data_IF_577350302378
#
_entry.id   IF_577350302378
#
_cell.length_a   1.000
_cell.length_b   1.000
_cell.length_c   1.000
_cell.angle_alpha   90.00
_cell.angle_beta   90.00
_cell.angle_gamma   90.00
#
_symmetry.space_group_name_H-M   'P 1'
#
loop_
_entity.id
_entity.type
_entity.pdbx_description
1 polymer ?
#
# COMPACT_ATOMS: atom_id res chain seq x y z
N UNK A 1 -38.71 -38.24 -6.33
CA UNK A 1 -38.26 -37.06 -6.50
C UNK A 1 -38.83 -36.44 -5.75
N UNK A 2 -38.70 -36.23 -4.38
CA UNK A 2 -39.59 -36.02 -3.27
C UNK A 2 -39.87 -34.35 -3.19
N UNK A 3 -41.26 -34.05 -3.29
CA UNK A 3 -41.33 -32.67 -2.75
C UNK A 3 -40.83 -32.36 -1.24
N UNK A 4 -40.59 -31.21 -0.67
CA UNK A 4 -40.26 -30.71 0.36
C UNK A 4 -40.76 -29.67 0.60
N UNK A 5 -41.70 -29.45 0.94
CA UNK A 5 -42.69 -28.79 1.33
C UNK A 5 -42.90 -27.36 0.86
N UNK A 6 -44.07 -27.27 -0.22
CA UNK A 6 -44.87 -25.90 0.15
C UNK A 6 -44.25 -24.86 -0.22
N UNK A 7 -42.82 -24.38 -1.33
CA UNK A 7 -42.51 -22.88 -1.03
C UNK A 7 -42.53 -23.32 -2.52
N UNK A 8 -43.61 -22.00 -2.58
CA UNK A 8 -43.06 -21.42 -4.16
C UNK A 8 -42.17 -20.34 -4.30
N UNK A 9 -41.38 -20.55 -4.98
CA UNK A 9 -39.99 -19.53 -5.46
C UNK A 9 -40.10 -18.50 -6.46
N UNK A 10 -40.74 -17.50 -5.64
CA UNK A 10 -40.44 -16.29 -6.35
C UNK A 10 -39.52 -15.76 -6.96
N UNK A 11 -38.69 -16.33 -6.97
CA UNK A 11 -37.29 -16.23 -7.70
C UNK A 11 -36.55 -14.79 -6.69
N UNK A 12 -36.84 -15.01 -5.61
CA UNK A 12 -36.18 -14.28 -4.75
C UNK A 12 -35.67 -15.25 -3.38
N UNK A 13 -34.17 -14.81 -3.04
CA UNK A 13 -33.38 -15.63 -2.13
C UNK A 13 -33.21 -15.22 -1.02
N UNK A 14 -33.65 -15.25 0.21
CA UNK A 14 -33.52 -14.43 1.61
C UNK A 14 -31.79 -14.49 1.84
N UNK A 15 -31.23 -13.89 2.33
CA UNK A 15 -29.84 -13.66 3.22
C UNK A 15 -30.44 -14.72 4.15
N UNK A 16 -29.00 -15.28 4.31
CA UNK A 16 -28.91 -16.43 6.02
C UNK A 16 -28.91 -15.71 6.56
N UNK A 17 -29.62 -16.00 8.14
CA UNK A 17 -29.85 -15.47 8.79
C UNK A 17 -27.95 -14.95 9.41
N UNK A 18 -27.03 -15.80 9.57
CA UNK A 18 -26.09 -16.05 10.02
C UNK A 18 -25.09 -14.69 9.41
N UNK A 19 -25.30 -14.93 7.91
CA UNK A 19 -24.96 -13.60 7.45
C UNK A 19 -25.20 -12.09 7.66
N UNK A 20 -26.73 -12.30 8.11
CA UNK A 20 -27.67 -11.00 7.72
C UNK A 20 -27.46 -10.26 9.32
N UNK A 21 -26.57 -11.50 10.17
CA UNK A 21 -26.39 -10.59 11.95
C UNK A 21 -24.93 -9.94 11.93
N UNK A 22 -24.15 -10.29 11.23
CA UNK A 22 -22.62 -9.57 10.92
C UNK A 22 -22.93 -8.40 9.41
N UNK A 23 -23.64 -8.35 9.05
CA UNK A 23 -23.64 -6.99 7.49
C UNK A 23 -23.27 -5.50 7.70
N UNK A 24 -22.75 -5.03 7.43
CA UNK A 24 -22.79 -3.49 7.45
C UNK A 24 -23.95 -2.81 7.40
N UNK A 25 -24.61 -3.72 6.23
CA UNK A 25 -25.93 -3.20 6.11
C UNK A 25 -27.24 -4.33 5.94
N UNK A 26 -27.93 -3.66 7.63
CA UNK A 26 -28.49 -4.66 8.81
C UNK A 26 -30.16 -4.89 7.29
N UNK A 27 -30.70 -3.80 6.54
CA UNK A 27 -31.81 -3.79 6.02
C UNK A 27 -32.09 -3.67 4.51
N UNK A 28 -32.72 -3.65 3.94
CA UNK A 28 -33.43 -3.09 2.50
C UNK A 28 -33.59 -1.15 2.85
N UNK A 29 -34.36 -1.25 3.82
CA UNK A 29 -34.51 0.05 4.44
C UNK A 29 -33.74 1.29 4.43
N UNK A 30 -32.53 0.45 5.36
CA UNK A 30 -31.14 0.79 5.56
C UNK A 30 -30.60 1.51 3.91
N UNK A 31 -30.32 0.43 3.55
CA UNK A 31 -29.67 0.10 1.99
C UNK A 31 -30.06 1.16 0.90
N UNK A 32 -31.72 1.44 1.29
CA UNK A 32 -32.31 2.55 0.48
C UNK A 32 -32.06 4.09 0.54
N UNK A 33 -32.29 4.33 2.19
CA UNK A 33 -31.85 5.28 3.04
C UNK A 33 -30.18 5.94 2.65
N UNK A 34 -29.34 5.11 2.41
CA UNK A 34 -27.99 5.45 2.59
C UNK A 34 -27.80 6.03 1.21
N UNK A 35 -28.46 4.60 -0.20
CA UNK A 35 -28.33 4.85 -1.47
C UNK A 35 -28.76 6.38 -2.18
N UNK A 36 -30.19 6.82 -1.24
CA UNK A 36 -30.44 7.63 -1.30
C UNK A 36 -29.56 9.16 -1.01
N UNK A 37 -29.69 8.90 -0.26
CA UNK A 37 -28.39 9.87 0.78
C UNK A 37 -27.13 10.07 -0.17
N UNK A 38 -26.95 8.90 -0.62
CA UNK A 38 -25.12 8.95 -1.71
C UNK A 38 -25.67 9.86 -3.28
N UNK A 39 -27.40 9.82 -3.30
CA UNK A 39 -27.09 10.65 -4.76
C UNK A 39 -27.80 12.01 -4.06
N UNK A 40 -28.37 12.47 -3.29
CA UNK A 40 -28.79 13.82 -3.13
C UNK A 40 -28.01 14.77 -2.32
N UNK A 41 -26.98 14.28 -1.71
CA UNK A 41 -25.85 14.76 -0.70
C UNK A 41 -24.98 13.81 -0.83
N UNK A 42 -24.14 13.86 -2.05
CA UNK A 42 -22.88 13.24 -2.98
C UNK A 42 -21.68 13.64 -1.92
N UNK A 43 -21.46 14.94 -1.59
CA UNK A 43 -20.33 15.91 -1.38
C UNK A 43 -20.27 15.49 0.45
N UNK A 44 -21.74 15.16 1.27
CA UNK A 44 -21.22 14.77 2.77
C UNK A 44 -20.92 13.15 2.61
N UNK A 45 -21.96 12.71 1.70
CA UNK A 45 -21.67 10.97 1.84
C UNK A 45 -20.31 10.57 1.89
N UNK A 46 -20.01 10.85 0.47
CA UNK A 46 -18.65 10.47 0.05
C UNK A 46 -17.72 11.24 0.79
N UNK A 47 -17.63 12.31 1.15
CA UNK A 47 -16.88 13.05 1.95
C UNK A 47 -16.88 12.79 3.65
N UNK A 48 -17.24 11.92 4.05
CA UNK A 48 -17.44 11.44 5.60
C UNK A 48 -16.69 10.27 5.66
N UNK A 49 -17.51 9.01 4.35
CA UNK A 49 -17.01 7.92 4.03
C UNK A 49 -15.29 7.82 3.79
N UNK A 50 -14.65 9.00 3.27
CA UNK A 50 -13.40 8.89 2.74
C UNK A 50 -12.60 9.31 4.04
N UNK A 51 -13.30 10.07 4.65
CA UNK A 51 -12.32 10.38 6.01
C UNK A 51 -12.69 9.01 7.46
N UNK A 52 -13.43 8.75 7.17
CA UNK A 52 -13.31 7.66 7.76
C UNK A 52 -12.61 6.22 7.78
N UNK A 53 -12.44 5.92 6.44
CA UNK A 53 -11.98 5.12 5.64
C UNK A 53 -10.76 4.67 4.94
N UNK A 54 -9.96 6.38 4.64
CA UNK A 54 -9.03 6.02 4.20
C UNK A 54 -7.95 7.08 4.94
N UNK A 55 -6.76 6.95 5.05
CA UNK A 55 -5.62 7.87 5.86
C UNK A 55 -5.16 8.30 4.93
N UNK A 56 -5.08 10.06 5.05
CA UNK A 56 -4.52 11.04 4.31
C UNK A 56 -3.90 11.68 4.93
N UNK A 57 -2.69 12.25 4.05
CA UNK A 57 -1.57 13.09 4.28
C UNK A 57 -1.64 14.49 4.57
N UNK A 58 -2.48 14.84 3.79
CA UNK A 58 -3.51 16.06 3.83
C UNK A 58 -4.77 15.93 3.41
N UNK A 59 -5.65 16.54 4.44
CA UNK A 59 -7.22 16.52 3.92
C UNK A 59 -7.39 16.89 2.87
N UNK A 60 -8.57 16.50 1.77
CA UNK A 60 -9.18 17.77 0.49
C UNK A 60 -9.82 18.53 1.22
N UNK A 61 -10.12 19.38 -0.03
CA UNK A 61 -10.63 20.68 0.14
C UNK A 61 -12.27 20.69 -0.21
N UNK A 62 -12.26 19.46 -1.04
CA UNK A 62 -13.58 19.45 -2.00
C UNK A 62 -14.20 18.14 -2.22
N UNK A 63 -14.79 17.29 -1.73
CA UNK A 63 -15.25 15.78 -1.75
C UNK A 63 -15.30 15.69 -3.86
N UNK A 64 -16.41 16.16 -4.61
CA UNK A 64 -16.28 15.95 -5.71
C UNK A 64 -16.20 17.89 -6.45
N UNK A 65 -15.96 17.92 -7.93
CA UNK A 65 -15.88 18.70 -9.00
C UNK A 65 -16.39 18.30 -10.28
N UNK A 66 -16.63 19.30 -10.91
CA UNK A 66 -16.68 18.79 -12.56
C UNK A 66 -17.85 18.24 -12.28
N UNK A 67 -17.90 18.08 -13.90
CA UNK A 67 -19.10 17.12 -14.90
C UNK A 67 -18.31 16.24 -15.35
N UNK A 68 -19.75 15.33 -15.38
CA UNK A 68 -19.12 13.99 -16.53
C UNK A 68 -19.49 14.68 -18.44
N UNK A 69 -20.01 15.52 -17.91
CA UNK A 69 -20.77 16.02 -19.16
C UNK A 69 -19.16 16.87 -20.01
N UNK A 70 -18.67 17.38 -19.23
CA UNK A 70 -17.73 18.13 -19.42
C UNK A 70 -16.00 17.32 -19.58
N UNK A 71 -15.81 16.04 -18.72
CA UNK A 71 -15.01 15.53 -18.59
C UNK A 71 -13.74 15.94 -17.37
N UNK A 72 -14.39 16.81 -16.83
CA UNK A 72 -13.50 17.78 -15.59
C UNK A 72 -13.76 16.93 -14.20
N UNK A 73 -14.57 15.83 -14.27
CA UNK A 73 -15.02 15.41 -12.76
C UNK A 73 -13.35 15.19 -12.12
N UNK A 74 -13.12 15.67 -10.71
CA UNK A 74 -12.43 15.12 -9.92
C UNK A 74 -12.81 14.52 -8.37
N UNK A 75 -12.10 13.89 -8.02
CA UNK A 75 -12.50 13.62 -6.26
C UNK A 75 -11.40 13.96 -5.29
N UNK A 76 -11.99 14.13 -3.92
CA UNK A 76 -10.86 14.40 -2.97
C UNK A 76 -10.10 15.43 -3.61
N UNK A 77 -10.31 16.59 -4.33
CA UNK A 77 -9.54 17.64 -4.75
C UNK A 77 -8.36 18.06 -3.59
N UNK A 78 -7.21 18.41 -4.59
CA UNK A 78 -6.12 18.74 -3.41
C UNK A 78 -5.74 17.71 -1.71
N UNK A 79 -6.71 16.80 -1.73
CA UNK A 79 -6.48 15.55 -0.64
C UNK A 79 -4.87 15.14 -1.43
N UNK A 80 -4.42 14.29 0.04
CA UNK A 80 -3.22 14.15 -0.20
C UNK A 80 -3.19 12.75 0.16
N UNK A 81 -2.81 11.36 -0.26
CA UNK A 81 -2.71 10.34 0.28
C UNK A 81 -1.96 9.34 -0.07
N UNK A 82 -1.09 8.04 0.19
CA UNK A 82 -0.34 7.00 -0.25
C UNK A 82 -1.34 5.68 -0.52
N UNK A 83 -1.44 4.98 -1.40
CA UNK A 83 -1.89 3.64 -1.46
C UNK A 83 -1.46 2.63 -0.85
N UNK A 84 -0.19 2.81 -0.57
CA UNK A 84 0.77 1.68 0.30
C UNK A 84 0.90 1.82 1.93
N UNK A 85 0.68 3.20 2.21
CA UNK A 85 -0.18 3.74 3.73
C UNK A 85 -0.94 2.99 3.73
N UNK A 86 -1.87 2.83 3.26
CA UNK A 86 -3.59 2.45 3.50
C UNK A 86 -3.75 1.15 3.31
N UNK A 87 -3.09 0.54 2.56
CA UNK A 87 -3.22 -0.97 2.07
C UNK A 87 -2.29 -1.95 3.00
N UNK A 88 -0.90 -0.95 3.84
CA UNK A 88 0.42 -1.81 4.34
C UNK A 88 0.26 -1.14 5.29
N UNK A 89 1.24 0.07 5.54
CA UNK A 89 1.63 0.52 6.58
C UNK A 89 0.16 0.38 7.89
N UNK A 90 -0.71 1.07 7.77
CA UNK A 90 -1.92 1.26 9.02
C UNK A 90 -1.78 -0.06 9.32
N UNK A 91 -2.11 -1.20 8.68
CA UNK A 91 -2.29 -2.17 9.19
C UNK A 91 -1.77 -3.39 9.99
N UNK A 92 -0.01 -2.70 9.58
CA UNK A 92 1.23 -3.39 10.24
C UNK A 92 1.11 -2.77 11.45
N UNK A 93 1.28 -0.79 11.67
CA UNK A 93 1.49 -0.40 12.89
C UNK A 93 0.06 -1.11 14.02
N UNK A 94 -1.20 -1.44 13.50
CA UNK A 94 -2.32 -2.05 14.59
C UNK A 94 -2.21 -3.90 14.73
N UNK A 95 -1.84 -4.82 13.64
CA UNK A 95 -2.00 -6.34 13.64
C UNK A 95 -0.46 -6.99 12.65
N UNK A 96 0.50 -6.68 12.85
CA UNK A 96 1.65 -7.00 12.10
C UNK A 96 1.98 -8.61 11.41
N UNK A 97 1.16 -9.35 12.61
CA UNK A 97 1.65 -10.75 12.19
C UNK A 97 -0.05 -10.77 11.53
N UNK A 98 -1.13 -10.18 10.91
CA UNK A 98 -2.18 -10.38 10.29
C UNK A 98 -1.76 -10.86 8.75
N UNK A 99 -2.08 -12.30 8.29
CA UNK A 99 -1.94 -12.43 7.05
C UNK A 99 -2.92 -11.70 6.19
N UNK A 100 -1.83 -10.59 5.34
CA UNK A 100 -2.11 -9.89 3.86
C UNK A 100 -2.84 -10.35 2.82
N UNK A 101 -1.76 -11.64 2.21
CA UNK A 101 -1.76 -12.39 1.33
C UNK A 101 -1.89 -14.15 1.81
N UNK A 102 -3.12 -14.69 1.11
CA UNK A 102 -3.25 -16.10 1.30
C UNK A 102 -2.46 -16.55 -0.23
N UNK A 103 -1.50 -17.25 -0.57
CA UNK A 103 -0.68 -17.67 -1.56
C UNK A 103 -1.13 -18.97 -1.85
N UNK A 104 -1.75 -19.36 -2.77
CA UNK A 104 -2.60 -20.98 -3.11
C UNK A 104 -1.41 -21.12 -4.35
N UNK A 105 -0.74 -22.43 -4.00
CA UNK A 105 0.34 -22.77 -5.07
C UNK A 105 -0.55 -23.61 -5.64
N UNK A 106 0.23 -24.18 -6.86
CA UNK A 106 -0.51 -25.16 -7.93
C UNK A 106 -0.49 -26.48 -7.21
N UNK A 107 0.42 -26.96 -6.52
CA UNK A 107 0.71 -28.16 -5.87
C UNK A 107 -0.02 -27.93 -4.56
N UNK A 108 -0.74 -29.12 -4.01
CA UNK A 108 -1.75 -28.99 -2.54
C UNK A 108 -0.54 -28.80 -1.68
N UNK A 109 -1.04 -28.14 -1.02
CA UNK A 109 0.34 -27.79 0.42
C UNK A 109 1.36 -27.31 0.42
N UNK A 110 1.64 -26.55 -0.72
CA UNK A 110 2.59 -25.48 -0.95
C UNK A 110 2.12 -24.42 -0.73
N UNK A 111 0.94 -24.01 -0.67
CA UNK A 111 0.83 -22.89 -0.11
C UNK A 111 1.20 -22.09 1.38
N UNK A 112 0.78 -20.78 0.85
CA UNK A 112 1.84 -19.53 1.99
C UNK A 112 0.97 -18.53 2.55
N UNK A 113 1.15 -18.12 4.12
CA UNK A 113 0.53 -17.23 4.48
C UNK A 113 1.46 -16.46 4.52
N UNK A 114 1.24 -15.16 3.70
CA UNK A 114 2.45 -13.71 3.97
C UNK A 114 1.33 -13.00 4.69
N UNK A 115 1.88 -12.56 5.91
CA UNK A 115 1.46 -11.24 6.27
C UNK A 115 1.86 -9.54 6.34
N UNK A 116 1.38 -9.01 6.67
CA UNK A 116 1.52 -7.23 6.62
C UNK A 116 3.30 -7.46 7.42
N UNK A 117 4.39 -7.36 6.84
CA UNK A 117 5.89 -7.14 6.91
C UNK A 117 6.12 -5.43 6.36
N UNK A 118 5.78 -4.44 7.16
CA UNK A 118 6.31 -3.70 7.16
C UNK A 118 8.16 -2.80 7.58
N UNK A 119 8.98 -2.83 6.85
CA UNK A 119 10.74 -2.30 6.79
C UNK A 119 10.34 -1.09 7.41
N UNK A 120 10.77 -1.51 8.90
CA UNK A 120 11.38 -0.32 9.47
C UNK A 120 12.44 -0.49 10.65
N UNK A 121 13.86 0.28 10.66
CA UNK A 121 15.33 0.26 12.07
C UNK A 121 14.56 -1.35 12.75
N UNK A 122 13.75 -1.64 12.85
CA UNK A 122 13.14 -3.35 13.83
C UNK A 122 13.40 -4.48 13.55
N UNK A 123 13.61 -4.43 11.31
CA UNK A 123 13.79 -5.18 10.85
C UNK A 123 15.19 -6.36 10.69
N UNK A 124 15.42 -6.82 11.87
CA UNK A 124 16.77 -7.59 11.78
C UNK A 124 16.44 -9.07 11.43
N UNK A 125 15.73 -9.04 10.06
CA UNK A 125 15.64 -10.52 9.22
C UNK A 125 15.24 -10.32 8.17
N UNK A 126 15.02 -9.11 7.55
CA UNK A 126 14.78 -8.92 6.50
C UNK A 126 15.51 -9.36 5.08
N UNK A 127 17.00 -8.74 5.36
CA UNK A 127 17.93 -8.56 4.79
C UNK A 127 18.50 -10.26 4.26
N UNK A 128 18.06 -11.06 5.42
CA UNK A 128 18.25 -12.74 5.01
C UNK A 128 17.16 -12.93 4.61
N UNK A 129 15.75 -12.47 4.13
CA UNK A 129 15.04 -13.18 3.71
C UNK A 129 15.09 -12.65 2.04
N UNK A 130 15.23 -11.44 2.09
CA UNK A 130 15.53 -10.81 0.30
C UNK A 130 16.62 -11.23 -0.02
N UNK A 131 17.99 -11.88 0.79
CA UNK A 131 19.41 -12.11 0.09
C UNK A 131 18.30 -14.06 -0.49
N UNK A 132 17.91 -14.34 0.48
CA UNK A 132 17.24 -15.68 0.57
C UNK A 132 16.51 -16.05 -1.11
N UNK A 133 15.97 -14.93 -1.32
CA UNK A 133 14.89 -14.90 -2.12
C UNK A 133 15.24 -14.80 -3.32
N UNK A 134 16.30 -13.41 -3.71
CA UNK A 134 17.29 -13.66 -4.81
C UNK A 134 18.12 -15.08 -4.89
N UNK A 135 18.82 -15.87 -3.97
CA UNK A 135 19.29 -16.99 -3.86
C UNK A 135 18.47 -18.05 -4.63
N UNK A 136 17.19 -18.30 -4.41
CA UNK A 136 16.45 -19.15 -4.86
C UNK A 136 15.55 -18.48 -6.42
N UNK A 137 15.79 -17.12 -6.44
CA UNK A 137 14.75 -16.77 -7.93
C UNK A 137 16.02 -16.70 -8.73
N UNK A 138 17.14 -16.39 -8.63
CA UNK A 138 18.24 -15.63 -9.86
C UNK A 138 19.46 -16.95 -9.32
N UNK A 139 20.18 -16.80 -8.16
CA UNK A 139 20.97 -17.69 -7.49
C UNK A 139 21.76 -17.16 -6.65
N UNK A 140 22.62 -18.44 -6.00
CA UNK A 140 24.18 -17.58 -5.11
C UNK A 140 24.98 -16.49 -6.07
N UNK A 141 25.36 -16.56 -7.30
CA UNK A 141 26.16 -15.48 -7.40
C UNK A 141 25.46 -13.87 -7.82
N UNK A 142 24.37 -13.89 -7.85
CA UNK A 142 23.30 -12.85 -7.86
C UNK A 142 23.00 -12.45 -6.83
N UNK A 143 22.88 -12.86 -4.99
CA UNK A 143 22.70 -12.49 -4.22
C UNK A 143 23.78 -11.10 -3.76
N UNK A 144 23.29 -10.28 -2.81
CA UNK A 144 23.46 -8.78 -2.82
C UNK A 144 24.49 -9.13 -1.47
N UNK A 145 25.59 -8.52 -1.60
CA UNK A 145 26.65 -8.45 0.26
C UNK A 145 26.31 -7.25 0.50
N UNK A 146 25.62 -6.34 0.07
CA UNK A 146 24.92 -5.35 1.37
C UNK A 146 23.51 -5.05 0.65
N UNK A 147 22.88 -4.74 1.82
CA UNK A 147 21.06 -4.60 1.86
C UNK A 147 21.35 -2.65 2.35
N UNK A 148 20.96 -2.16 1.70
CA UNK A 148 21.33 -0.31 2.39
C UNK A 148 19.49 -0.36 2.46
N UNK A 149 18.85 -0.09 3.84
CA UNK A 149 17.59 -0.07 3.91
C UNK A 149 17.80 1.33 4.30
N UNK A 150 16.69 2.75 2.95
CA UNK A 150 16.29 3.95 2.97
C UNK A 150 15.37 4.48 3.24
N UNK A 151 14.92 5.53 3.49
CA UNK A 151 13.46 5.60 3.56
C UNK A 151 12.81 5.98 2.27
N UNK A 152 13.81 7.02 1.22
CA UNK A 152 13.57 7.13 0.42
C UNK A 152 14.57 7.30 -1.13
N UNK A 153 14.98 6.90 -2.12
CA UNK A 153 15.36 7.37 -3.23
C UNK A 153 15.86 8.60 -3.81
N UNK A 154 16.47 8.98 -4.10
CA UNK A 154 16.98 10.34 -4.80
C UNK A 154 16.49 9.98 -5.82
N UNK A 155 15.19 11.00 -6.35
CA UNK A 155 14.15 11.24 -7.24
C UNK A 155 13.97 12.68 -7.76
N UNK A 156 14.34 12.70 -9.37
CA UNK A 156 13.77 14.58 -10.10
C UNK A 156 12.40 14.65 -9.80
N UNK A 157 12.29 15.92 -10.22
CA UNK A 157 10.70 16.22 -9.76
C UNK A 157 9.64 15.44 -10.82
N UNK A 158 10.39 14.99 -11.60
CA UNK A 158 10.04 14.02 -12.50
C UNK A 158 9.77 12.00 -12.45
N UNK A 159 9.77 12.22 -10.66
CA UNK A 159 10.38 11.10 -10.37
C UNK A 159 10.95 10.20 -10.79
N UNK A 160 12.11 10.60 -11.62
CA UNK A 160 13.31 10.01 -12.37
C UNK A 160 13.98 9.39 -11.30
N UNK A 161 14.51 8.10 -10.82
CA UNK A 161 16.10 8.01 -10.21
C UNK A 161 17.08 8.42 -10.39
N UNK A 162 17.45 8.97 -9.31
CA UNK A 162 19.20 9.73 -9.86
C UNK A 162 20.42 8.44 -9.51
N UNK A 163 20.13 7.52 -10.58
CA UNK A 163 21.44 6.63 -10.57
C UNK A 163 22.39 6.99 -9.97
N UNK A 164 22.95 8.17 -10.85
CA UNK A 164 24.36 8.54 -10.46
C UNK A 164 24.75 9.10 -9.23
N UNK A 165 23.50 9.53 -8.35
CA UNK A 165 23.93 9.81 -6.90
C UNK A 165 23.88 8.70 -6.22
N UNK A 166 23.58 7.71 -6.18
CA UNK A 166 23.48 6.39 -5.38
C UNK A 166 24.86 5.27 -5.69
N UNK A 167 25.02 5.46 -6.79
CA UNK A 167 26.39 4.61 -7.58
C UNK A 167 27.76 5.82 -6.52
N UNK A 168 27.69 6.78 -6.75
CA UNK A 168 28.69 7.90 -5.85
C UNK A 168 28.95 8.18 -4.66
N UNK A 169 27.53 7.68 -3.90
CA UNK A 169 27.60 7.02 -2.20
C UNK A 169 28.05 5.82 -2.08
N UNK A 170 27.82 4.46 -3.67
CA UNK A 170 28.04 3.32 -3.38
C UNK A 170 29.68 3.16 -3.10
N UNK A 171 30.21 4.06 -4.18
CA UNK A 171 31.68 4.41 -4.04
C UNK A 171 32.41 5.30 -3.27
N UNK A 172 31.84 5.67 -2.33
CA UNK A 172 32.82 6.72 -1.45
C UNK A 172 33.03 8.28 -1.87
N UNK A 173 32.50 8.11 -3.10
CA UNK A 173 32.55 9.93 -3.62
C UNK A 173 31.34 10.42 -3.16
N UNK A 174 31.11 11.00 -2.17
CA UNK A 174 30.21 11.68 -1.67
C UNK A 174 30.36 13.20 -1.93
N UNK A 175 31.74 13.64 -1.83
CA UNK A 175 32.65 15.07 -2.36
C UNK A 175 32.36 15.34 -3.53
N UNK A 176 31.90 13.90 -4.79
CA UNK A 176 31.90 14.85 -5.93
C UNK A 176 30.42 14.94 -6.74
N UNK A 177 29.18 15.12 -5.79
CA UNK A 177 27.89 14.27 -6.33
C UNK A 177 27.21 15.21 -6.84
N UNK A 178 28.33 16.54 -7.72
CA UNK A 178 27.80 17.22 -9.38
C UNK A 178 26.55 18.09 -8.48
N UNK A 179 25.63 17.97 -9.97
CA UNK A 179 24.75 19.54 -10.04
C UNK A 179 23.56 18.37 -9.10
N UNK A 180 22.35 18.95 -8.06
CA UNK A 180 21.27 18.03 -7.46
C UNK A 180 20.33 19.07 -7.19
N UNK A 181 20.11 20.18 -8.22
CA UNK A 181 19.26 21.18 -8.46
C UNK A 181 17.78 20.48 -8.29
N UNK A 182 18.03 19.51 -9.45
CA UNK A 182 16.98 19.11 -9.87
C UNK A 182 15.96 17.61 -8.72
N UNK A 183 16.87 17.53 -7.76
CA UNK A 183 15.61 16.70 -6.72
C UNK A 183 14.99 16.78 -6.66
N UNK A 184 13.53 16.43 -6.74
CA UNK A 184 12.64 16.52 -5.47
C UNK A 184 12.94 17.00 -4.52
N UNK A 185 13.48 16.25 -3.70
CA UNK A 185 13.72 16.28 -2.10
C UNK A 185 15.58 15.82 -1.69
N UNK A 186 16.61 16.96 -1.72
CA UNK A 186 17.57 17.05 -1.90
C UNK A 186 18.18 16.30 -0.28
N UNK A 187 17.52 16.91 0.83
CA UNK A 187 17.24 16.45 1.95
C UNK A 187 17.83 14.56 2.42
N UNK A 188 17.07 13.71 1.50
CA UNK A 188 17.76 12.20 1.09
C UNK A 188 18.85 12.10 1.23
N UNK A 189 19.53 12.79 0.39
CA UNK A 189 21.22 12.67 0.26
C UNK A 189 21.99 12.65 1.26
N UNK A 190 21.74 13.15 2.44
CA UNK A 190 22.45 13.22 3.71
C UNK A 190 21.79 11.80 4.18
N UNK A 191 20.80 11.50 3.99
CA UNK A 191 20.05 10.03 5.07
C UNK A 191 20.89 8.59 4.26
N UNK A 192 20.85 8.61 3.23
CA UNK A 192 21.54 7.87 1.99
C UNK A 192 23.28 7.94 2.31
N UNK A 193 23.59 8.71 2.51
CA UNK A 193 25.17 8.82 2.88
C UNK A 193 25.28 7.88 4.28
N UNK A 194 24.57 8.55 5.28
CA UNK A 194 24.73 7.50 6.60
C UNK A 194 24.26 6.31 6.91
N UNK A 195 22.93 6.08 6.24
CA UNK A 195 23.00 4.39 5.74
C UNK A 195 23.62 3.73 5.58
N UNK A 196 24.59 4.20 4.06
CA UNK A 196 25.33 3.14 3.56
C UNK A 196 26.88 3.44 4.42
N UNK A 197 27.24 4.19 4.63
CA UNK A 197 28.34 4.43 5.51
C UNK A 197 27.86 3.67 7.02
N UNK A 198 27.09 3.38 7.42
CA UNK A 198 26.59 2.29 8.64
C UNK A 198 26.74 1.37 8.42
N UNK A 199 25.92 0.42 6.65
CA UNK A 199 25.80 -0.72 6.68
C UNK A 199 27.43 -1.24 6.07
N UNK A 200 28.94 -0.22 5.54
CA UNK A 200 29.62 -0.81 5.62
C UNK A 200 30.64 -0.77 6.58
N UNK A 201 30.15 -0.28 8.08
CA UNK A 201 31.04 -0.73 9.34
C UNK A 201 31.32 -1.93 9.78
N UNK A 202 32.39 -2.75 9.19
CA UNK A 202 32.39 -3.84 9.33
C UNK A 202 32.19 -4.96 8.09
N UNK A 203 32.22 -4.27 6.88
CA UNK A 203 32.83 -5.08 6.00
C UNK A 203 33.77 -4.08 5.38
N UNK A 204 34.71 -4.44 4.78
CA UNK A 204 35.89 -3.97 3.62
C UNK A 204 35.25 -3.68 1.95
N UNK A 205 35.32 -2.44 1.66
CA UNK A 205 35.29 -2.41 -0.09
C UNK A 205 35.79 -3.28 -0.55
#
# INVERSE_FOLDING_TARGET
MGDIAGISYNGVYPVNDEHAKVAHVSSLEQYGAMHKRSLEDPENFWGELARENLDWFRDFDQTVVGTVAKGDVAWFLNGQLNVSVNCIDRHVKKNPNKTAIIWEADEIGEGRNISYIVYGPLANGVTTELVMEVRAKIGAFASPDIIVMVPELPKTRSGKIVRRVLRKISHGEEDSLGDMSTLAEPEVVPVLISAMRSALVGKSL
#
